data_IF_751218864766
#
_entry.id   IF_751218864766
#
_cell.length_a   1.000
_cell.length_b   1.000
_cell.length_c   1.000
_cell.angle_alpha   90.00
_cell.angle_beta   90.00
_cell.angle_gamma   90.00
#
_symmetry.space_group_name_H-M   'P 1'
#
loop_
_entity.id
_entity.type
_entity.pdbx_description
1 polymer ?
#
# COMPACT_ATOMS: atom_id res chain seq x y z
N UNK A 1 5.23 48.14 -26.72
CA UNK A 1 4.20 48.35 -26.61
C UNK A 1 3.57 47.21 -25.96
N UNK A 2 2.98 47.28 -24.60
CA UNK A 2 3.22 46.04 -23.63
C UNK A 2 1.48 46.12 -23.62
N UNK A 3 0.95 44.67 -22.40
CA UNK A 3 -0.16 44.63 -22.22
C UNK A 3 -1.21 45.15 -21.28
N UNK A 4 -0.79 46.24 -21.56
CA UNK A 4 -1.56 48.03 -20.80
C UNK A 4 -3.52 47.82 -20.79
N UNK A 5 -3.35 48.09 -22.12
CA UNK A 5 -4.61 48.08 -22.81
C UNK A 5 -5.33 46.69 -22.49
N UNK A 6 -4.40 44.97 -22.58
CA UNK A 6 -5.21 44.46 -22.15
C UNK A 6 -5.45 43.86 -20.52
N UNK A 7 -4.53 44.54 -19.55
CA UNK A 7 -4.55 44.09 -18.60
C UNK A 7 -5.83 45.16 -17.85
N UNK A 8 -5.89 46.44 -18.56
CA UNK A 8 -7.14 47.38 -18.38
C UNK A 8 -8.45 46.79 -18.58
N UNK A 9 -8.61 46.33 -19.65
CA UNK A 9 -10.07 44.98 -19.97
C UNK A 9 -10.45 44.43 -18.95
N UNK A 10 -9.18 43.06 -18.52
CA UNK A 10 -9.39 42.36 -17.68
C UNK A 10 -9.59 42.48 -16.44
N UNK A 11 -9.36 43.64 -15.90
CA UNK A 11 -9.56 44.46 -14.48
C UNK A 11 -11.11 45.34 -14.24
N UNK A 12 -11.22 45.80 -15.56
CA UNK A 12 -12.59 46.28 -15.79
C UNK A 12 -13.81 45.02 -15.87
N UNK A 13 -13.35 43.98 -16.59
CA UNK A 13 -14.27 42.20 -16.79
C UNK A 13 -14.16 41.51 -15.30
N UNK A 14 -13.22 42.03 -14.48
CA UNK A 14 -13.41 41.56 -13.23
C UNK A 14 -13.98 41.96 -12.22
N UNK A 15 -14.48 43.27 -12.52
CA UNK A 15 -15.59 44.18 -11.53
C UNK A 15 -16.83 43.79 -11.64
N UNK A 16 -17.16 43.05 -13.60
CA UNK A 16 -18.93 42.93 -13.35
C UNK A 16 -19.30 42.15 -12.58
N UNK A 17 -20.62 42.05 -12.17
CA UNK A 17 -21.22 41.04 -12.07
C UNK A 17 -21.69 39.82 -12.54
N UNK A 18 -21.44 40.25 -14.12
CA UNK A 18 -22.32 38.94 -14.29
C UNK A 18 -21.40 38.33 -15.19
N UNK A 19 -21.11 37.39 -15.36
CA UNK A 19 -20.05 36.10 -16.57
C UNK A 19 -20.53 36.53 -17.94
N UNK A 20 -19.64 37.37 -18.65
CA UNK A 20 -20.32 38.13 -20.14
C UNK A 20 -20.17 36.71 -21.39
N UNK A 21 -19.07 35.79 -20.86
CA UNK A 21 -18.71 34.31 -21.64
C UNK A 21 -18.50 33.03 -20.66
N UNK A 22 -19.64 32.26 -20.88
CA UNK A 22 -19.13 31.04 -20.30
C UNK A 22 -18.81 29.86 -21.31
N UNK A 23 -17.33 29.65 -21.12
CA UNK A 23 -16.68 28.45 -21.57
C UNK A 23 -17.40 27.06 -21.42
N UNK A 24 -16.99 26.06 -22.10
CA UNK A 24 -17.11 24.59 -21.85
C UNK A 24 -15.56 24.27 -21.59
N UNK A 25 -16.06 23.33 -20.34
CA UNK A 25 -14.27 22.46 -20.14
C UNK A 25 -13.77 22.12 -21.38
N UNK A 26 -12.48 22.67 -21.14
CA UNK A 26 -11.62 21.55 -22.11
C UNK A 26 -11.39 20.23 -22.06
N UNK A 27 -11.03 19.55 -22.41
CA UNK A 27 -10.81 17.77 -22.72
C UNK A 27 -10.47 17.82 -21.43
N UNK A 28 -8.93 18.29 -20.53
CA UNK A 28 -7.81 18.04 -19.69
C UNK A 28 -8.71 18.53 -18.66
N UNK A 29 -9.44 19.26 -18.45
CA UNK A 29 -10.56 20.12 -17.22
C UNK A 29 -11.24 18.43 -17.29
N UNK A 30 -11.89 18.52 -18.04
CA UNK A 30 -13.15 17.42 -17.53
C UNK A 30 -12.19 16.05 -16.56
N UNK A 31 -11.05 16.05 -17.95
CA UNK A 31 -10.67 14.43 -17.31
C UNK A 31 -9.88 14.86 -16.10
N UNK A 32 -9.52 15.56 -15.69
CA UNK A 32 -8.91 16.42 -14.41
C UNK A 32 -10.42 16.34 -13.44
N UNK A 33 -11.07 16.89 -13.57
CA UNK A 33 -12.92 16.32 -12.74
C UNK A 33 -12.60 14.71 -12.36
N UNK A 34 -13.22 14.57 -13.48
CA UNK A 34 -13.44 13.18 -13.42
C UNK A 34 -12.41 12.12 -12.58
N UNK A 35 -11.38 12.30 -13.04
CA UNK A 35 -9.97 11.49 -12.29
C UNK A 35 -10.42 12.02 -10.96
N UNK A 36 -10.50 13.39 -10.47
CA UNK A 36 -10.73 13.49 -8.82
C UNK A 36 -11.95 12.82 -8.05
N UNK A 37 -13.20 12.98 -8.78
CA UNK A 37 -14.52 12.07 -8.50
C UNK A 37 -13.69 10.37 -8.25
N UNK A 38 -13.10 10.08 -9.46
CA UNK A 38 -12.32 8.70 -9.15
C UNK A 38 -11.68 8.19 -8.18
N UNK A 39 -11.21 9.45 -7.67
CA UNK A 39 -10.14 8.63 -6.91
C UNK A 39 -10.75 8.95 -5.31
N UNK A 40 -11.84 9.89 -4.92
CA UNK A 40 -12.68 10.03 -3.94
C UNK A 40 -13.60 9.01 -3.49
N UNK A 41 -14.64 8.31 -5.15
CA UNK A 41 -15.23 7.15 -5.02
C UNK A 41 -14.23 5.76 -4.41
N UNK A 42 -13.55 5.76 -4.91
CA UNK A 42 -12.25 4.90 -5.25
C UNK A 42 -11.82 4.65 -3.27
N UNK A 43 -11.25 5.69 -3.13
CA UNK A 43 -10.65 6.26 -1.34
C UNK A 43 -12.25 5.61 -0.48
N UNK A 44 -13.70 6.55 -0.82
CA UNK A 44 -14.26 5.84 0.09
C UNK A 44 -14.86 4.25 -0.03
N UNK A 45 -14.87 4.07 -1.24
CA UNK A 45 -14.69 2.79 -1.29
C UNK A 45 -14.07 1.80 -0.68
N UNK A 46 -12.14 2.21 -0.59
CA UNK A 46 -11.44 1.28 -0.04
C UNK A 46 -11.65 1.28 1.85
N UNK A 47 -12.10 2.83 2.19
CA UNK A 47 -12.32 2.70 3.45
C UNK A 47 -13.22 1.72 4.34
N UNK A 48 -14.77 1.82 2.90
CA UNK A 48 -15.64 1.17 3.35
C UNK A 48 -15.70 -0.16 3.43
N UNK A 49 -14.54 -1.06 2.89
CA UNK A 49 -14.19 -2.18 2.42
C UNK A 49 -14.02 -2.99 3.78
N UNK A 50 -15.10 -4.38 3.92
CA UNK A 50 -14.20 -5.36 5.13
C UNK A 50 -13.46 -6.34 4.76
N UNK A 51 -12.99 -6.34 3.35
CA UNK A 51 -11.46 -6.79 2.88
C UNK A 51 -10.42 -5.98 3.10
N UNK A 52 -8.93 -6.44 2.99
CA UNK A 52 -7.82 -5.81 2.72
C UNK A 52 -7.41 -5.07 4.29
N UNK A 53 -8.20 -5.54 5.03
CA UNK A 53 -7.62 -4.33 6.85
C UNK A 53 -6.51 -4.59 6.88
N UNK A 54 -5.69 -5.56 6.47
CA UNK A 54 -4.04 -5.46 6.72
C UNK A 54 -3.33 -4.55 5.48
N UNK A 55 -3.98 -4.32 4.56
CA UNK A 55 -2.94 -3.35 3.30
C UNK A 55 -3.79 -2.48 3.76
N UNK A 56 -4.88 -2.33 4.32
CA UNK A 56 -5.72 -1.04 4.32
C UNK A 56 -4.72 0.01 6.00
N UNK A 57 -4.09 -0.85 6.62
CA UNK A 57 -3.22 -0.20 7.67
C UNK A 57 -1.81 0.15 7.38
N UNK A 58 -1.43 -0.63 6.33
CA UNK A 58 -0.07 -0.31 4.99
C UNK A 58 -0.32 1.08 4.53
N UNK A 59 -1.36 0.89 3.69
CA UNK A 59 -1.93 2.32 2.74
C UNK A 59 -3.62 2.74 2.86
N UNK A 60 -3.36 3.51 3.85
CA UNK A 60 -4.87 3.73 4.17
C UNK A 60 -5.15 5.12 3.29
N UNK A 61 -4.41 5.22 1.99
CA UNK A 61 -4.70 5.88 1.02
C UNK A 61 -4.52 5.34 -0.08
N UNK A 62 -5.96 5.44 -1.33
CA UNK A 62 -5.42 4.80 -2.25
C UNK A 62 -4.23 5.39 -3.11
N UNK A 63 -3.38 4.82 -4.00
CA UNK A 63 -2.87 5.45 -5.13
C UNK A 63 -2.64 5.13 -5.97
N UNK A 64 -3.14 5.61 -7.32
CA UNK A 64 -3.38 5.39 -8.76
C UNK A 64 -1.86 5.31 -9.26
N UNK A 65 -0.74 5.55 -8.90
CA UNK A 65 0.23 5.08 -9.30
C UNK A 65 0.71 3.53 -9.17
N UNK A 66 0.92 3.00 -10.29
CA UNK A 66 2.28 1.62 -9.86
C UNK A 66 2.50 1.35 -9.20
N UNK A 67 2.21 0.60 -7.64
CA UNK A 67 3.22 0.29 -7.00
C UNK A 67 4.18 -1.51 -7.96
N UNK A 68 5.41 -0.64 -7.97
CA UNK A 68 6.46 -1.60 -8.42
C UNK A 68 7.20 -2.45 -7.28
N UNK A 69 6.61 -3.23 -7.04
CA UNK A 69 6.77 -4.24 -6.08
C UNK A 69 7.19 -5.95 -6.33
N UNK A 70 8.39 -5.92 -5.99
CA UNK A 70 8.58 -7.21 -5.75
C UNK A 70 8.24 -8.32 -5.18
N UNK A 71 8.02 -9.81 -5.90
CA UNK A 71 6.92 -10.46 -5.99
C UNK A 71 6.85 -10.70 -4.15
N UNK A 72 8.04 -10.82 -3.23
CA UNK A 72 7.95 -11.70 -1.86
C UNK A 72 7.32 -10.12 -1.06
N UNK A 73 7.26 -8.65 -1.57
CA UNK A 73 7.25 -7.77 -0.70
C UNK A 73 5.63 -7.65 -0.91
N UNK A 74 4.93 -7.89 -2.42
CA UNK A 74 3.56 -7.95 -2.51
C UNK A 74 2.84 -8.97 -1.47
N UNK A 75 3.64 -9.62 -0.85
CA UNK A 75 3.17 -10.93 0.02
C UNK A 75 2.71 -10.16 1.32
N UNK A 76 3.76 -9.86 1.75
CA UNK A 76 4.19 -8.91 2.80
C UNK A 76 3.26 -7.89 3.19
N UNK A 77 2.84 -7.13 1.85
CA UNK A 77 1.78 -5.96 2.18
C UNK A 77 0.28 -6.25 1.72
N UNK A 78 -0.07 -7.35 1.24
CA UNK A 78 -1.49 -7.76 0.84
C UNK A 78 -1.68 -8.65 2.17
N UNK A 79 -0.53 -9.16 3.09
CA UNK A 79 -0.74 -10.28 4.21
C UNK A 79 -1.72 -11.59 3.71
N UNK A 80 -1.34 -12.20 2.01
CA UNK A 80 -1.41 -13.04 1.51
C UNK A 80 -0.64 -13.69 1.02
N UNK A 81 -0.67 -15.25 0.62
CA UNK A 81 0.55 -16.25 -0.20
C UNK A 81 0.74 -17.20 1.07
N UNK A 82 2.39 -16.94 1.61
CA UNK A 82 2.93 -17.94 1.64
C UNK A 82 2.73 -18.31 3.45
N UNK A 83 2.00 -17.75 3.93
CA UNK A 83 1.70 -17.51 5.20
C UNK A 83 0.23 -18.16 6.06
N UNK A 84 0.55 -19.20 6.82
CA UNK A 84 -0.44 -20.41 6.87
C UNK A 84 -1.93 -19.47 7.02
N UNK A 85 -1.56 -19.02 8.03
CA UNK A 85 -2.89 -17.76 8.59
C UNK A 85 -3.64 -17.94 7.36
N UNK A 86 -3.28 -17.06 6.35
CA UNK A 86 -3.74 -17.08 4.80
C UNK A 86 -4.28 -18.18 4.53
N UNK A 87 -3.77 -19.17 4.20
CA UNK A 87 -4.16 -20.53 3.33
C UNK A 87 -4.76 -21.24 4.03
N UNK A 88 -4.93 -21.11 5.70
CA UNK A 88 -5.84 -22.59 6.20
C UNK A 88 -7.29 -22.17 5.90
N UNK A 89 -7.52 -20.15 5.81
CA UNK A 89 -9.17 -20.17 5.42
C UNK A 89 -9.48 -20.69 3.95
N UNK A 90 -8.82 -20.60 3.24
CA UNK A 90 -9.02 -20.51 1.50
C UNK A 90 -8.58 -21.91 0.79
N UNK A 91 -7.72 -22.74 1.68
CA UNK A 91 -6.70 -23.62 0.76
C UNK A 91 -7.27 -24.79 2.09
N UNK A 92 -7.48 -24.84 3.24
CA UNK A 92 -7.38 -25.71 4.44
C UNK A 92 -5.72 -26.25 4.70
N UNK A 93 -4.84 -25.26 4.23
CA UNK A 93 -3.10 -26.11 4.87
C UNK A 93 -3.28 -25.82 5.92
N UNK A 94 -2.08 -26.14 6.70
CA UNK A 94 -1.98 -26.29 8.21
C UNK A 94 -1.39 -24.42 8.10
N UNK A 95 -2.07 -24.03 9.77
CA UNK A 95 -1.90 -22.69 9.72
C UNK A 95 -0.77 -22.58 10.67
N UNK A 96 0.18 -23.30 11.14
CA UNK A 96 0.76 -23.10 11.75
C UNK A 96 2.26 -23.35 11.38
N UNK A 97 3.19 -22.25 11.99
CA UNK A 97 4.38 -22.32 11.72
C UNK A 97 5.09 -23.44 12.05
N UNK A 98 6.71 -23.56 11.53
CA UNK A 98 7.43 -24.28 12.04
C UNK A 98 7.56 -24.77 13.96
N UNK A 99 7.19 -23.19 14.56
CA UNK A 99 7.52 -22.94 15.77
C UNK A 99 6.17 -23.61 17.08
N UNK A 100 4.94 -23.81 15.97
CA UNK A 100 4.17 -24.13 16.46
C UNK A 100 2.99 -23.39 16.43
N UNK A 101 3.58 -22.03 16.69
CA UNK A 101 2.56 -20.50 16.86
C UNK A 101 1.85 -20.82 15.27
N UNK A 102 0.50 -19.82 15.45
CA UNK A 102 0.01 -19.39 13.90
C UNK A 102 0.73 -18.68 13.06
N UNK A 103 0.82 -18.74 11.93
CA UNK A 103 1.94 -18.08 11.13
C UNK A 103 1.01 -17.11 10.70
N UNK A 104 0.89 -16.17 10.91
CA UNK A 104 0.73 -14.93 10.92
C UNK A 104 1.93 -13.90 10.59
N UNK A 105 1.97 -13.05 9.39
CA UNK A 105 3.11 -11.88 9.33
C UNK A 105 3.83 -11.42 10.55
N UNK A 106 2.68 -10.90 11.09
CA UNK A 106 3.04 -10.78 12.54
C UNK A 106 3.99 -11.61 13.47
N UNK A 107 3.81 -13.11 13.43
CA UNK A 107 4.10 -14.16 14.31
C UNK A 107 5.39 -14.58 13.57
N UNK A 108 5.87 -14.39 12.46
CA UNK A 108 7.04 -14.68 11.49
C UNK A 108 7.85 -13.27 11.22
N UNK A 109 7.20 -12.46 11.31
CA UNK A 109 8.53 -10.99 10.99
C UNK A 109 9.05 -10.69 12.54
N UNK A 110 8.23 -10.89 13.75
CA UNK A 110 8.35 -10.26 14.97
C UNK A 110 8.69 -11.02 16.20
N UNK A 111 8.41 -12.21 16.32
CA UNK A 111 8.16 -12.89 17.21
C UNK A 111 8.43 -14.47 17.14
N UNK A 112 8.55 -14.65 15.66
CA UNK A 112 9.09 -16.78 15.54
C UNK A 112 10.14 -16.15 16.41
N UNK A 113 10.55 -17.45 17.23
CA UNK A 113 12.06 -17.83 17.68
C UNK A 113 12.71 -18.14 16.52
N UNK A 114 12.18 -18.81 15.07
CA UNK A 114 13.46 -19.76 14.23
C UNK A 114 13.72 -18.49 13.93
N UNK A 115 13.28 -16.98 13.54
CA UNK A 115 13.66 -16.00 13.18
C UNK A 115 14.77 -15.24 13.45
N UNK A 116 15.08 -15.46 15.11
CA UNK A 116 15.71 -14.84 16.30
C UNK A 116 16.47 -13.98 15.94
N UNK A 117 17.79 -15.00 15.36
CA UNK A 117 19.05 -14.68 15.26
C UNK A 117 18.76 -13.28 14.02
N UNK A 118 18.18 -13.53 13.17
CA UNK A 118 18.04 -12.41 12.34
C UNK A 118 17.35 -11.68 12.62
N UNK A 119 16.48 -11.52 13.44
CA UNK A 119 15.94 -10.38 13.62
C UNK A 119 16.64 -9.56 15.12
N UNK A 120 17.66 -9.96 15.96
CA UNK A 120 18.83 -9.57 16.65
C UNK A 120 19.47 -8.66 15.97
N UNK A 121 19.79 -8.46 14.53
CA UNK A 121 20.57 -7.36 13.41
C UNK A 121 19.66 -6.06 13.84
N UNK A 122 18.20 -6.30 13.93
CA UNK A 122 17.18 -4.91 13.68
C UNK A 122 17.47 -3.99 14.79
N UNK A 123 17.06 -2.46 14.88
CA UNK A 123 17.32 -1.98 15.51
C UNK A 123 16.25 -2.17 16.88
N UNK A 124 16.88 -2.28 17.93
CA UNK A 124 15.48 -2.76 18.98
C UNK A 124 14.79 -1.69 19.82
N UNK A 125 14.58 -0.80 18.84
CA UNK A 125 13.77 0.64 18.71
C UNK A 125 12.25 0.31 17.68
N UNK A 126 13.00 -0.48 16.81
CA UNK A 126 11.55 -1.13 15.82
C UNK A 126 10.78 -2.09 16.37
N UNK A 127 11.09 -2.81 17.61
CA UNK A 127 10.39 -4.18 18.41
C UNK A 127 9.10 -3.51 18.76
N UNK A 128 8.99 -2.25 19.20
CA UNK A 128 8.16 -1.58 19.50
C UNK A 128 7.02 -0.92 18.84
N UNK A 129 7.36 -0.95 17.57
CA UNK A 129 6.70 -0.35 16.34
C UNK A 129 5.49 -1.40 16.29
N UNK A 130 4.39 -0.90 15.34
CA UNK A 130 3.98 -1.86 14.65
C UNK A 130 4.24 -2.22 12.99
N UNK A 131 3.98 -3.47 12.71
CA UNK A 131 4.79 -4.00 11.07
C UNK A 131 4.48 -2.93 10.21
N UNK A 132 3.14 -2.19 10.28
CA UNK A 132 2.31 -1.44 8.83
C UNK A 132 3.32 -0.07 9.33
N UNK A 133 4.09 0.25 10.07
CA UNK A 133 4.91 1.56 10.30
C UNK A 133 6.41 1.68 9.68
N UNK A 134 6.80 0.02 9.90
CA UNK A 134 8.10 -0.75 9.83
C UNK A 134 8.32 -0.94 7.95
N UNK A 135 7.38 -1.43 7.56
CA UNK A 135 7.08 -1.98 5.65
C UNK A 135 7.57 -1.14 4.90
N UNK A 136 7.87 0.52 5.23
CA UNK A 136 7.99 1.49 4.59
C UNK A 136 9.59 1.55 4.79
N UNK A 137 10.04 1.29 5.90
CA UNK A 137 11.68 1.49 6.22
C UNK A 137 12.54 0.57 5.08
N UNK A 138 13.79 1.11 4.07
CA UNK A 138 14.14 0.02 3.20
C UNK A 138 14.79 -0.97 4.16
N UNK A 139 15.43 -0.96 5.48
CA UNK A 139 16.22 -1.72 6.13
C UNK A 139 15.31 -3.02 6.41
N UNK A 140 14.12 -2.66 6.69
CA UNK A 140 13.01 -3.62 7.40
C UNK A 140 12.26 -4.16 6.24
N UNK A 141 11.99 -3.28 4.95
CA UNK A 141 11.54 -4.37 4.20
C UNK A 141 12.88 -5.45 3.43
N UNK A 142 13.96 -5.21 3.63
CA UNK A 142 15.00 -6.00 3.33
C UNK A 142 15.02 -7.04 4.06
N UNK A 143 14.88 -7.16 5.04
CA UNK A 143 14.64 -7.75 6.35
C UNK A 143 13.53 -9.32 5.60
N UNK A 144 12.01 -8.36 6.08
CA UNK A 144 11.25 -9.06 5.72
C UNK A 144 11.32 -9.65 4.33
N UNK A 145 11.43 -8.93 3.20
CA UNK A 145 11.76 -10.27 2.14
C UNK A 145 12.77 -11.17 1.97
N UNK A 146 14.00 -10.84 3.06
CA UNK A 146 14.56 -12.45 2.68
C UNK A 146 13.71 -13.12 3.58
N UNK A 147 13.25 -12.80 4.97
CA UNK A 147 12.46 -14.06 5.79
C UNK A 147 11.55 -14.46 4.73
N UNK A 148 10.94 -13.86 4.04
CA UNK A 148 9.40 -14.27 3.29
C UNK A 148 9.93 -15.14 2.22
N UNK A 149 11.31 -14.54 1.43
CA UNK A 149 11.91 -15.72 0.80
C UNK A 149 12.16 -17.15 0.98
N UNK A 150 13.02 -17.05 1.75
CA UNK A 150 13.60 -18.43 2.64
C UNK A 150 12.37 -19.20 2.87
N UNK A 151 11.04 -18.97 3.85
CA UNK A 151 10.15 -19.71 4.23
C UNK A 151 9.49 -20.19 2.77
N UNK A 152 9.38 -19.64 1.74
CA UNK A 152 8.55 -19.90 0.39
C UNK A 152 9.99 -20.97 -0.50
N UNK A 153 11.52 -20.74 -0.13
CA UNK A 153 12.44 -21.23 -0.53
C UNK A 153 12.31 -22.58 0.07
N UNK A 154 12.17 -22.98 1.57
CA UNK A 154 11.90 -23.72 2.02
C UNK A 154 10.64 -24.53 2.41
N UNK A 155 9.63 -24.42 1.33
CA UNK A 155 8.55 -24.86 1.26
C UNK A 155 8.61 -25.45 -0.32
N UNK A 156 8.86 -24.76 -1.18
CA UNK A 156 9.37 -25.37 -2.65
C UNK A 156 10.36 -26.28 -2.65
N UNK A 157 11.38 -26.51 -1.50
CA UNK A 157 11.85 -27.80 -1.51
C UNK A 157 11.02 -28.60 -1.32
N UNK A 158 10.14 -29.31 -0.68
CA UNK A 158 8.98 -29.87 0.00
C UNK A 158 7.80 -30.32 -1.49
N UNK A 159 7.80 -30.08 -2.95
CA UNK A 159 7.06 -29.91 -3.20
C UNK A 159 7.96 -31.16 -4.81
N UNK A 160 8.98 -31.19 -4.19
CA UNK A 160 9.98 -32.02 -5.30
C UNK A 160 9.82 -33.88 -5.25
N UNK A 161 8.57 -34.34 -4.60
CA UNK A 161 8.81 -35.41 -4.10
C UNK A 161 7.30 -36.05 -4.77
#
# INVERSE_FOLDING_TARGET
MGNERADLLAKEASNRYMIDVQFTYSKVQIRNINNKKLTENWQCRWMQSTNGKWTRLIYPEINMTRLSADFYYNQIITGLGIFGAFQNPMFGEDCKCQCGEDETIKHVLMECPVWAQQRDKLPKSWLVKEIHELVHLPGFKTYAVNIVKSLFDSRSANWTD
#
